data_IF_975197762111
#
_entry.id   IF_975197762111
#
_cell.length_a   1.000
_cell.length_b   1.000
_cell.length_c   1.000
_cell.angle_alpha   90.00
_cell.angle_beta   90.00
_cell.angle_gamma   90.00
#
_symmetry.space_group_name_H-M   'P 1'
#
loop_
_entity.id
_entity.type
_entity.pdbx_description
1 polymer ?
#
# COMPACT_ATOMS: atom_id res chain seq x y z
N UNK A 1 26.25 14.21 -24.45
CA UNK A 1 26.53 14.34 -22.95
C UNK A 1 25.38 14.08 -22.00
N UNK A 2 25.40 13.22 -21.35
CA UNK A 2 24.39 12.86 -20.28
C UNK A 2 24.86 13.14 -18.90
N UNK A 3 24.27 13.13 -17.63
CA UNK A 3 24.68 12.53 -16.12
C UNK A 3 23.17 11.02 -15.83
N UNK A 4 24.47 10.65 -14.78
CA UNK A 4 24.31 9.77 -13.72
C UNK A 4 23.78 9.98 -12.46
N UNK A 5 22.19 9.20 -12.05
CA UNK A 5 22.05 10.22 -10.44
C UNK A 5 21.65 8.75 -9.77
N UNK A 6 21.29 8.67 -8.96
CA UNK A 6 20.53 7.55 -7.97
C UNK A 6 19.36 8.09 -7.95
N UNK A 7 18.50 7.28 -7.75
CA UNK A 7 16.92 7.81 -7.79
C UNK A 7 16.54 8.12 -6.26
N UNK A 8 17.43 7.80 -5.14
CA UNK A 8 17.07 7.39 -4.19
C UNK A 8 17.16 9.04 -3.88
N UNK A 9 18.40 9.48 -4.16
CA UNK A 9 18.39 11.05 -3.71
C UNK A 9 17.78 11.81 -4.57
N UNK A 10 16.99 11.61 -5.68
CA UNK A 10 16.14 12.75 -5.87
C UNK A 10 14.66 12.55 -4.69
N UNK A 11 14.48 11.60 -4.07
CA UNK A 11 13.62 11.54 -3.68
C UNK A 11 13.84 11.71 -1.61
N UNK A 12 15.03 11.68 -1.63
CA UNK A 12 16.06 11.99 0.13
C UNK A 12 15.55 10.96 0.61
N UNK A 13 15.38 9.71 0.08
CA UNK A 13 15.19 8.26 0.69
C UNK A 13 16.36 7.80 1.90
N UNK A 14 17.05 9.06 1.57
CA UNK A 14 18.58 8.23 2.77
C UNK A 14 18.77 9.12 4.16
N UNK A 15 18.15 9.11 4.96
CA UNK A 15 18.10 11.37 5.61
C UNK A 15 19.73 11.21 6.45
N UNK A 16 19.91 10.15 6.47
CA UNK A 16 21.79 9.79 7.10
C UNK A 16 22.86 10.93 6.31
N UNK A 17 22.27 10.81 5.37
CA UNK A 17 23.48 11.22 3.84
C UNK A 17 22.94 11.87 2.50
N UNK A 18 23.25 12.69 1.98
CA UNK A 18 22.92 13.35 0.53
C UNK A 18 23.92 13.77 0.11
N UNK A 19 24.50 13.06 -1.26
CA UNK A 19 26.00 13.27 -1.77
C UNK A 19 25.59 14.87 -1.93
N UNK A 20 26.90 15.36 -2.23
CA UNK A 20 26.50 16.57 -2.75
C UNK A 20 26.38 16.97 -3.90
N UNK A 21 26.63 16.08 -5.09
CA UNK A 21 26.17 16.22 -6.44
C UNK A 21 24.96 15.98 -6.60
N UNK A 22 23.97 15.20 -5.45
CA UNK A 22 22.62 14.80 -5.77
C UNK A 22 21.46 16.53 -5.52
N UNK A 23 20.62 16.45 -6.17
CA UNK A 23 19.78 17.71 -6.09
C UNK A 23 18.04 16.60 -5.20
N UNK A 24 17.79 17.23 -4.31
CA UNK A 24 16.30 16.70 -4.17
C UNK A 24 15.71 17.36 -4.61
N UNK A 25 14.53 16.64 -5.33
CA UNK A 25 13.39 17.17 -5.93
C UNK A 25 12.09 17.56 -4.89
N UNK A 26 11.74 15.96 -4.43
CA UNK A 26 11.09 15.73 -2.94
C UNK A 26 11.56 15.09 -2.01
N UNK A 27 11.12 15.97 -0.93
CA UNK A 27 11.46 14.85 0.18
C UNK A 27 10.24 13.89 0.28
N UNK A 28 10.30 12.17 -0.42
CA UNK A 28 9.17 11.67 -0.08
C UNK A 28 8.84 10.71 1.33
N UNK A 29 9.51 11.21 2.41
CA UNK A 29 9.71 10.46 3.85
C UNK A 29 8.46 11.00 4.26
N UNK A 30 8.40 12.23 4.69
CA UNK A 30 6.76 12.78 4.88
C UNK A 30 5.41 12.11 4.42
N UNK A 31 5.99 11.90 3.03
CA UNK A 31 4.50 11.27 1.98
C UNK A 31 4.20 9.93 2.34
N UNK A 32 5.22 9.06 2.20
CA UNK A 32 5.39 7.98 2.64
C UNK A 32 4.72 7.50 4.10
N UNK A 33 5.41 8.63 5.43
CA UNK A 33 4.54 7.99 6.62
C UNK A 33 3.09 8.79 6.80
N UNK A 34 3.23 9.57 5.83
CA UNK A 34 1.37 10.01 5.73
C UNK A 34 0.47 8.91 5.13
N UNK A 35 0.97 8.22 3.82
CA UNK A 35 0.17 7.11 3.46
C UNK A 35 0.26 6.40 4.52
N UNK A 36 1.22 5.81 5.03
CA UNK A 36 1.23 4.55 6.19
C UNK A 36 -0.26 5.06 7.36
N UNK A 37 -0.31 5.82 7.66
CA UNK A 37 -0.88 6.64 8.40
C UNK A 37 -2.30 6.18 8.18
N UNK A 38 -2.63 7.18 6.52
CA UNK A 38 -3.92 6.95 6.27
C UNK A 38 -4.57 5.50 6.20
N UNK A 39 -3.62 4.83 6.04
CA UNK A 39 -4.01 3.06 5.39
C UNK A 39 -4.43 3.01 6.58
N UNK A 40 -3.55 2.98 7.44
CA UNK A 40 -3.57 2.36 8.77
C UNK A 40 -5.01 3.06 9.46
N UNK A 41 -5.30 3.98 9.75
CA UNK A 41 -6.76 4.59 9.69
C UNK A 41 -8.20 4.19 9.00
N UNK A 42 -7.85 4.08 7.87
CA UNK A 42 -8.66 3.41 7.23
C UNK A 42 -9.25 1.86 7.22
N UNK A 43 -8.00 1.17 7.92
CA UNK A 43 -8.19 -0.33 7.85
C UNK A 43 -8.88 -0.51 9.73
N UNK A 44 -8.66 0.39 10.39
CA UNK A 44 -8.79 0.56 11.55
C UNK A 44 -10.64 0.45 11.42
N UNK A 45 -11.09 1.94 10.94
CA UNK A 45 -11.96 2.53 10.60
C UNK A 45 -12.87 1.69 9.48
N UNK A 46 -12.03 0.52 9.37
CA UNK A 46 -13.45 -0.81 8.03
C UNK A 46 -13.58 0.02 6.81
N UNK A 47 -13.23 1.19 6.64
CA UNK A 47 -13.19 2.03 5.23
C UNK A 47 -12.32 1.03 4.26
N UNK A 48 -11.23 0.58 4.31
CA UNK A 48 -10.49 0.29 3.54
C UNK A 48 -10.59 -2.03 4.09
N UNK A 49 -10.37 -2.64 3.40
CA UNK A 49 -11.07 -2.53 2.11
C UNK A 49 -12.34 -2.03 2.00
N UNK A 50 -12.95 -1.11 0.82
CA UNK A 50 -14.09 -0.49 0.73
C UNK A 50 -15.08 -1.61 -0.16
N UNK A 51 -16.32 -1.59 -0.73
CA UNK A 51 -16.46 -2.26 -1.41
C UNK A 51 -15.97 -2.34 -2.93
N UNK A 52 -15.39 -1.14 -3.41
CA UNK A 52 -14.73 -0.76 -5.15
C UNK A 52 -13.47 -1.67 -4.84
N UNK A 53 -13.13 -2.06 -3.57
CA UNK A 53 -11.67 -3.07 -3.35
C UNK A 53 -12.12 -4.46 -3.00
N UNK A 54 -13.51 -4.64 -2.99
CA UNK A 54 -14.05 -6.06 -2.63
C UNK A 54 -15.06 -6.16 -3.64
N UNK A 55 -14.48 -7.56 -4.08
CA UNK A 55 -15.35 -8.70 -5.07
C UNK A 55 -15.67 -9.88 -4.11
N UNK A 56 -17.33 -9.52 -4.40
CA UNK A 56 -18.19 -10.10 -3.35
C UNK A 56 -18.55 -11.64 -4.17
N UNK A 57 -18.39 -13.04 -3.27
CA UNK A 57 -18.70 -14.50 -4.06
C UNK A 57 -20.02 -14.08 -3.91
N UNK A 58 -20.80 -15.08 -5.48
CA UNK A 58 -22.26 -14.81 -5.56
C UNK A 58 -22.65 -16.25 -4.54
N UNK A 59 -23.74 -16.01 -4.02
CA UNK A 59 -24.57 -16.87 -3.10
C UNK A 59 -24.46 -18.23 -3.40
N UNK A 60 -24.28 -18.62 -4.95
CA UNK A 60 -24.74 -20.05 -5.24
C UNK A 60 -22.95 -20.71 -5.02
N UNK A 61 -21.98 -19.91 -5.68
CA UNK A 61 -20.81 -20.94 -5.46
C UNK A 61 -19.99 -20.77 -3.88
N UNK A 62 -20.72 -19.61 -3.40
CA UNK A 62 -20.82 -19.24 -1.64
C UNK A 62 -21.26 -21.42 -0.51
N UNK A 63 -22.09 -21.48 -1.42
CA UNK A 63 -23.23 -22.66 -1.03
C UNK A 63 -22.17 -23.65 -1.59
N UNK A 64 -22.04 -24.08 -2.94
CA UNK A 64 -21.19 -25.04 -2.89
C UNK A 64 -19.73 -25.61 -2.55
N UNK A 65 -18.89 -23.90 -2.27
CA UNK A 65 -17.62 -24.01 -1.52
C UNK A 65 -17.83 -24.69 0.09
N UNK A 66 -18.79 -24.11 0.39
CA UNK A 66 -19.77 -24.59 2.04
C UNK A 66 -19.87 -26.10 1.80
N UNK A 67 -20.29 -26.87 1.16
CA UNK A 67 -20.69 -28.24 0.40
C UNK A 67 -19.13 -28.84 0.81
N UNK A 68 -18.27 -28.35 -0.56
CA UNK A 68 -16.78 -28.94 -1.08
C UNK A 68 -16.18 -29.12 0.40
N UNK A 69 -15.61 -28.37 1.64
CA UNK A 69 -15.48 -27.84 2.22
C UNK A 69 -15.77 -28.82 3.83
N UNK A 70 -16.88 -29.74 3.62
CA UNK A 70 -18.06 -29.64 4.44
C UNK A 70 -17.67 -28.45 5.99
N UNK A 71 -18.60 -27.40 5.64
CA UNK A 71 -18.40 -26.35 6.42
C UNK A 71 -19.35 -25.99 6.98
N UNK A 72 -19.42 -26.70 8.80
CA UNK A 72 -20.72 -26.37 9.22
C UNK A 72 -20.80 -25.04 9.84
N UNK A 73 -21.67 -24.03 9.88
CA UNK A 73 -21.73 -22.98 10.26
C UNK A 73 -22.02 -23.06 11.58
N UNK A 74 -20.93 -22.44 12.84
CA UNK A 74 -21.11 -22.73 14.18
C UNK A 74 -22.44 -21.89 14.73
#
# INVERSE_FOLDING_TARGET
>A
DGVHIIGSDLFHLYEKHTPRHSKVYVDLIPIIEQVYKDYMKDVKERKYPGPEHTVFMKEEELKRFQEMVGWKKK
#
